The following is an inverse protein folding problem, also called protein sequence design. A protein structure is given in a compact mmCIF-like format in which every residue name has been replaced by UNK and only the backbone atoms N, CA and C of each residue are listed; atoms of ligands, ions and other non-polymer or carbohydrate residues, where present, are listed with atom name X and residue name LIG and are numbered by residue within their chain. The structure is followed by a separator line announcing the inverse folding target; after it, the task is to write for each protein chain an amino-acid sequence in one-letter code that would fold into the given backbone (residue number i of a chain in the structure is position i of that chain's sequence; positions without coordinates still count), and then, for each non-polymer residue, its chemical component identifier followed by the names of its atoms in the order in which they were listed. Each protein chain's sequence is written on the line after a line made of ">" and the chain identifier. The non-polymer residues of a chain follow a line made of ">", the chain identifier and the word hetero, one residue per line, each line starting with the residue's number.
data_IF_398767558664
#
_entry.id   IF_398767558664
#
_cell.length_a   1.000
_cell.length_b   1.000
_cell.length_c   1.000
_cell.angle_alpha   90.00
_cell.angle_beta   90.00
_cell.angle_gamma   90.00
#
_symmetry.space_group_name_H-M   'P 1'
#
loop_
_entity.id
_entity.type
_entity.pdbx_description
1 polymer ?
#
# COMPACT_ATOMS: atom_id res chain seq x y z
N UNK A 1 -10.02 13.90 -12.07
CA UNK A 1 -10.64 13.81 -10.70
C UNK A 1 -10.70 11.94 -10.53
N UNK A 2 -9.00 11.42 -10.60
CA UNK A 2 -9.39 10.03 -10.07
C UNK A 2 -8.09 9.51 -9.24
N UNK A 3 -8.64 9.81 -8.14
CA UNK A 3 -7.34 9.40 -7.23
C UNK A 3 -7.77 7.76 -6.76
N UNK A 4 -6.31 7.13 -7.13
CA UNK A 4 -6.60 5.54 -6.68
C UNK A 4 -7.23 5.21 -5.24
N UNK A 5 -8.19 4.25 -4.95
CA UNK A 5 -7.96 3.96 -3.94
C UNK A 5 -7.24 3.70 -2.93
N UNK A 6 -7.55 3.44 -1.60
CA UNK A 6 -6.56 3.16 -0.45
C UNK A 6 -6.65 1.28 -0.45
N UNK A 7 -5.83 0.55 -0.84
CA UNK A 7 -5.27 -0.83 -0.59
C UNK A 7 -5.52 -1.64 0.76
N UNK A 8 -6.37 -0.73 1.58
CA UNK A 8 -6.38 -0.81 2.84
C UNK A 8 -7.31 -1.92 3.41
N UNK A 9 -7.25 -3.04 4.16
CA UNK A 9 -7.93 -3.46 4.88
C UNK A 9 -8.58 -3.43 6.08
N UNK A 10 -8.22 -2.87 6.59
CA UNK A 10 -8.11 -2.46 8.40
C UNK A 10 -7.18 -3.22 9.07
N UNK A 11 -6.68 -4.08 8.68
CA UNK A 11 -5.43 -4.83 8.72
C UNK A 11 -4.22 -3.81 9.01
N UNK A 12 -3.48 -3.09 10.24
CA UNK A 12 -2.53 -2.71 10.70
C UNK A 12 -1.21 -3.36 11.08
N UNK A 13 -0.79 -4.63 10.85
CA UNK A 13 0.29 -5.44 11.34
C UNK A 13 1.14 -5.89 9.84
N UNK A 14 2.34 -5.02 10.41
CA UNK A 14 3.75 -5.47 9.92
C UNK A 14 3.96 -6.91 9.70
N UNK A 15 4.46 -7.54 8.52
CA UNK A 15 5.31 -9.00 8.87
C UNK A 15 6.64 -8.55 9.19
N UNK A 16 7.80 -8.67 10.60
CA UNK A 16 8.43 -8.36 10.51
C UNK A 16 10.00 -9.14 8.99
N UNK A 17 9.78 -10.54 8.86
CA UNK A 17 10.42 -10.81 8.03
C UNK A 17 10.22 -10.38 6.37
N UNK A 18 9.01 -9.91 6.13
CA UNK A 18 9.28 -9.06 4.94
C UNK A 18 9.12 -7.51 4.70
N UNK A 19 8.50 -7.24 5.68
CA UNK A 19 8.35 -5.53 5.98
C UNK A 19 7.38 -5.04 5.63
N UNK A 20 6.43 -6.63 5.14
CA UNK A 20 5.20 -5.93 4.87
C UNK A 20 3.68 -5.81 5.07
N UNK A 21 2.64 -4.54 5.40
CA UNK A 21 1.64 -5.31 6.01
C UNK A 21 0.89 -6.36 5.68
N UNK A 22 0.36 -7.23 6.72
CA UNK A 22 0.11 -8.49 6.57
C UNK A 22 -1.69 -8.38 5.43
N UNK A 23 -1.74 -7.33 5.62
CA UNK A 23 -3.70 -7.03 5.00
C UNK A 23 -2.69 -6.30 3.64
N UNK A 24 -2.95 -5.09 3.34
CA UNK A 24 -2.10 -4.42 2.35
C UNK A 24 -1.27 -4.67 1.69
N UNK A 25 -0.56 -5.39 2.23
CA UNK A 25 1.31 -5.47 1.90
C UNK A 25 1.86 -4.63 1.17
N UNK A 26 1.67 -3.10 1.91
CA UNK A 26 2.25 -1.84 1.97
C UNK A 26 3.21 -1.98 2.78
N UNK A 27 4.72 -1.54 2.82
CA UNK A 27 5.32 -0.83 3.61
C UNK A 27 4.79 0.31 4.45
N UNK A 28 5.60 0.10 5.61
CA UNK A 28 4.82 1.36 7.03
C UNK A 28 5.47 2.60 6.18
N UNK A 29 6.55 2.81 5.14
CA UNK A 29 6.46 4.17 4.60
C UNK A 29 5.70 4.50 3.82
N UNK A 30 5.29 3.51 2.51
CA UNK A 30 4.54 4.02 1.95
C UNK A 30 2.85 4.07 2.90
N UNK A 31 2.95 3.41 3.98
CA UNK A 31 1.45 3.77 4.50
C UNK A 31 1.72 5.27 5.27
N UNK A 32 2.59 5.37 5.73
CA UNK A 32 3.04 6.82 6.66
C UNK A 32 2.94 7.85 5.24
N UNK A 33 3.32 8.12 3.79
CA UNK A 33 3.27 8.80 2.90
C UNK A 33 2.19 9.10 1.91
N UNK A 34 1.07 7.82 2.41
CA UNK A 34 -0.01 7.63 1.46
C UNK A 34 -0.31 8.89 1.30
N UNK A 35 -1.39 10.24 2.26
CA UNK A 35 -2.36 10.97 2.14
C UNK A 35 -1.24 12.33 1.01
N UNK A 36 0.12 12.10 1.53
CA UNK A 36 1.26 13.13 0.41
C UNK A 36 1.37 12.62 -0.60
N UNK A 37 1.20 11.40 -1.42
CA UNK A 37 1.50 10.88 -2.39
C UNK A 37 0.51 11.48 -3.60
N UNK A 38 0.84 11.87 -4.52
CA UNK A 38 0.26 12.47 -5.91
C UNK A 38 -0.57 10.91 -6.28
N UNK A 39 -1.61 11.17 -7.24
CA UNK A 39 -2.23 10.44 -7.87
C UNK A 39 -1.30 9.27 -8.81
N UNK A 40 -0.45 9.44 -9.28
CA UNK A 40 0.80 8.83 -10.06
C UNK A 40 1.50 8.35 -8.76
N UNK A 41 2.04 8.78 -8.16
CA UNK A 41 2.83 8.11 -7.18
C UNK A 41 1.71 6.57 -6.18
N UNK A 42 0.90 6.75 -6.22
CA UNK A 42 -0.47 6.20 -4.99
C UNK A 42 -0.19 4.98 -6.43
N UNK A 43 -0.60 4.81 -7.73
CA UNK A 43 -0.73 4.19 -8.66
C UNK A 43 0.57 3.25 -8.93
N UNK A 44 1.66 3.54 -8.52
CA UNK A 44 3.36 3.10 -8.80
C UNK A 44 2.86 2.08 -7.46
N UNK A 45 2.92 2.46 -6.08
CA UNK A 45 2.48 1.99 -5.50
C UNK A 45 1.84 0.27 -5.55
N UNK A 46 0.18 0.77 -5.65
CA UNK A 46 -0.80 -0.10 -5.59
C UNK A 46 -0.01 -1.43 -6.63
N UNK A 47 0.28 -0.93 -8.67
CA UNK A 47 1.13 -2.10 -8.98
C UNK A 47 2.39 -2.61 -8.49
N UNK A 48 3.34 -2.14 -7.41
CA UNK A 48 4.36 -2.65 -5.99
C UNK A 48 3.49 -3.80 -5.32
N UNK A 49 2.23 -3.48 -4.65
CA UNK A 49 1.53 -4.03 -4.25
C UNK A 49 0.86 -5.04 -4.84
N UNK A 50 0.34 -4.99 -6.19
CA UNK A 50 -0.05 -6.43 -6.89
C UNK A 50 0.98 -7.31 -7.29
N UNK A 51 2.52 -6.70 -7.33
CA UNK A 51 3.41 -7.59 -7.69
C UNK A 51 3.91 -7.98 -6.45
N UNK A 52 3.03 -7.66 -5.25
CA UNK A 52 3.76 -8.37 -4.01
C UNK A 52 2.69 -9.39 -3.45
N UNK A 53 1.80 -9.67 -4.34
CA UNK A 53 0.08 -10.42 -4.38
C UNK A 53 -0.90 -9.56 -3.50
N UNK A 54 -0.48 -8.35 -2.99
CA UNK A 54 -1.37 -7.65 -2.14
C UNK A 54 -2.52 -7.17 -2.86
N UNK A 55 -3.87 -7.78 -2.04
CA UNK A 55 -5.29 -8.11 -2.71
C UNK A 55 -5.83 -6.70 -2.67
N UNK A 56 -6.57 -6.72 -4.21
CA UNK A 56 -6.68 -6.04 -4.90
C UNK A 56 -8.40 -5.19 -4.03
#
# INVERSE_FOLDING_TARGET
>A
MNEPPSPCTGVCRIDRTTGWCLGCRRTIQEIAGWSGLSSEARRAVLALVARRGGSR
#
